data_IF_618204914483
#
_entry.id   IF_618204914483
#
_cell.length_a   1.000
_cell.length_b   1.000
_cell.length_c   1.000
_cell.angle_alpha   90.00
_cell.angle_beta   90.00
_cell.angle_gamma   90.00
#
_symmetry.space_group_name_H-M   'P 1'
#
loop_
_entity.id
_entity.type
_entity.pdbx_description
1 polymer ?
#
# COMPACT_ATOMS: atom_id res chain seq x y z
N UNK A 1 5.22 -21.91 -5.72
CA UNK A 1 5.96 -22.47 -5.01
C UNK A 1 7.26 -21.79 -4.55
N UNK A 2 7.63 -21.27 -4.05
CA UNK A 2 9.10 -20.23 -3.38
C UNK A 2 10.47 -21.41 -3.56
N UNK A 3 11.40 -21.46 -4.26
CA UNK A 3 12.37 -22.13 -4.74
C UNK A 3 13.35 -22.35 -3.21
N UNK A 4 13.29 -23.23 -2.43
CA UNK A 4 13.87 -22.73 -1.17
C UNK A 4 15.44 -23.27 -1.31
N UNK A 5 15.97 -23.29 -1.93
CA UNK A 5 17.28 -23.61 -2.68
C UNK A 5 18.54 -22.36 -3.38
N UNK A 6 17.77 -21.18 -3.21
CA UNK A 6 18.54 -19.59 -2.60
C UNK A 6 18.80 -19.57 -1.11
N UNK A 7 19.62 -19.44 -0.20
CA UNK A 7 20.12 -18.99 1.04
C UNK A 7 19.37 -17.41 1.06
N UNK A 8 18.33 -17.56 2.25
CA UNK A 8 17.82 -16.12 2.51
C UNK A 8 18.83 -14.64 2.54
N UNK A 9 20.27 -15.05 2.31
CA UNK A 9 21.56 -13.64 2.17
C UNK A 9 21.42 -13.21 1.12
N UNK A 10 21.14 -13.83 -0.20
CA UNK A 10 21.80 -13.59 -1.04
C UNK A 10 20.78 -12.35 -2.14
N UNK A 11 20.81 -10.97 -2.81
CA UNK A 11 20.57 -9.94 -3.14
C UNK A 11 20.94 -9.86 -4.71
N UNK A 12 19.73 -9.78 -5.17
CA UNK A 12 20.24 -8.83 -6.18
C UNK A 12 19.50 -7.70 -6.26
N UNK A 13 19.94 -6.43 -7.09
CA UNK A 13 19.76 -5.16 -7.01
C UNK A 13 19.32 -4.63 -5.58
N UNK A 14 19.65 -5.15 -4.64
CA UNK A 14 19.56 -5.12 -3.17
C UNK A 14 17.84 -5.85 -2.81
N UNK A 15 16.99 -6.43 -3.61
CA UNK A 15 16.20 -7.22 -3.20
C UNK A 15 16.37 -8.66 -3.17
N UNK A 16 16.23 -9.51 -2.02
CA UNK A 16 16.41 -10.62 -1.65
C UNK A 16 15.97 -12.05 -2.79
N UNK A 17 16.73 -12.90 -2.75
CA UNK A 17 16.85 -13.19 -4.20
C UNK A 17 15.65 -14.30 -4.67
N UNK A 18 15.04 -14.49 -3.29
CA UNK A 18 13.78 -15.12 -3.37
C UNK A 18 12.34 -14.53 -4.11
N UNK A 19 12.59 -13.16 -3.98
CA UNK A 19 11.79 -12.13 -5.02
C UNK A 19 11.98 -11.82 -6.32
N UNK A 20 12.90 -12.12 -6.44
CA UNK A 20 13.27 -12.09 -8.28
C UNK A 20 13.17 -12.94 -8.84
N UNK A 21 12.11 -12.40 -10.43
CA UNK A 21 11.78 -13.40 -10.77
C UNK A 21 12.91 -13.53 -12.54
N UNK A 22 12.95 -12.21 -12.90
CA UNK A 22 14.51 -12.10 -13.54
C UNK A 22 14.92 -11.13 -13.36
N UNK A 23 16.12 -11.41 -14.38
CA UNK A 23 17.47 -10.33 -13.81
C UNK A 23 17.91 -10.02 -15.41
N UNK A 24 18.26 -9.01 -16.00
CA UNK A 24 18.97 -8.83 -17.24
C UNK A 24 19.65 -7.60 -17.55
N UNK A 25 20.60 -7.75 -18.27
CA UNK A 25 21.81 -6.22 -18.46
C UNK A 25 21.80 -6.40 -20.40
N UNK A 26 21.67 -4.85 -20.52
CA UNK A 26 22.33 -4.25 -22.16
C UNK A 26 23.34 -2.52 -21.76
N UNK A 27 24.19 -3.39 -22.16
CA UNK A 27 25.15 -1.52 -21.58
C UNK A 27 25.44 -1.39 -20.56
N UNK A 28 25.10 0.09 -20.23
CA UNK A 28 24.94 0.27 -18.80
C UNK A 28 23.87 -0.11 -17.86
N UNK A 29 22.87 -0.34 -18.81
CA UNK A 29 21.58 -0.88 -18.11
C UNK A 29 21.23 -2.10 -17.52
N UNK A 30 20.67 -1.97 -16.40
CA UNK A 30 20.18 -3.37 -15.88
C UNK A 30 18.84 -3.41 -15.12
N UNK A 31 18.35 -4.64 -15.80
CA UNK A 31 16.82 -4.23 -15.34
C UNK A 31 16.70 -5.74 -14.54
N UNK A 32 15.76 -5.36 -13.39
CA UNK A 32 15.42 -6.94 -12.59
C UNK A 32 13.89 -6.75 -12.20
N UNK A 33 13.26 -8.29 -13.01
CA UNK A 33 11.30 -8.35 -12.18
C UNK A 33 11.72 -8.90 -11.13
N UNK A 34 10.51 -7.94 -10.06
CA UNK A 34 10.53 -8.76 -9.23
C UNK A 34 9.35 -8.74 -8.48
N UNK A 35 8.91 -9.62 -7.44
CA UNK A 35 7.67 -9.13 -6.61
C UNK A 35 8.04 -8.53 -5.49
N UNK A 36 6.99 -7.39 -4.57
CA UNK A 36 7.10 -7.02 -3.75
C UNK A 36 5.45 -6.63 -3.21
N UNK A 37 4.73 -6.73 -1.80
CA UNK A 37 3.86 -6.66 -1.35
C UNK A 37 3.83 -5.31 -0.96
N UNK A 38 4.48 -4.32 -0.93
CA UNK A 38 4.23 -2.88 -1.09
C UNK A 38 2.50 -2.25 -0.96
N UNK A 39 2.10 -2.44 -2.49
CA UNK A 39 1.23 -1.74 -2.81
C UNK A 39 -0.56 -3.33 -2.86
N UNK A 40 -0.08 -4.19 -2.63
CA UNK A 40 -0.75 -5.24 -2.98
C UNK A 40 -0.96 -6.24 -1.40
N UNK A 41 -1.99 -6.63 -1.41
CA UNK A 41 -2.23 -7.92 -0.19
C UNK A 41 -1.63 -9.20 -0.35
N UNK A 42 -1.15 -9.49 -1.65
CA UNK A 42 -0.34 -10.71 -2.09
C UNK A 42 0.96 -9.85 -2.61
N UNK A 43 1.39 -9.99 -3.25
CA UNK A 43 2.41 -9.30 -4.08
C UNK A 43 1.96 -8.97 -5.86
N UNK A 44 1.82 -7.71 -5.86
CA UNK A 44 2.09 -6.92 -6.91
C UNK A 44 4.06 -7.22 -7.76
N UNK A 45 4.13 -6.86 -9.24
CA UNK A 45 5.26 -7.52 -10.26
C UNK A 45 5.73 -5.75 -9.76
N UNK A 46 7.05 -5.97 -10.81
CA UNK A 46 8.23 -4.60 -10.26
C UNK A 46 9.05 -4.72 -10.93
N UNK A 47 9.29 -3.53 -11.27
CA UNK A 47 10.78 -3.17 -12.31
C UNK A 47 11.43 -2.49 -11.48
N UNK A 48 12.76 -3.20 -11.55
CA UNK A 48 14.00 -2.05 -11.66
C UNK A 48 14.70 -2.13 -12.51
N UNK A 49 15.00 -0.36 -12.32
CA UNK A 49 16.08 -0.04 -13.51
C UNK A 49 17.33 0.30 -12.81
N UNK A 50 18.76 0.47 -13.71
CA UNK A 50 19.74 0.60 -13.26
C UNK A 50 20.23 1.59 -14.44
N UNK A 51 20.78 2.39 -14.18
CA UNK A 51 21.72 3.24 -15.74
C UNK A 51 22.90 3.04 -15.19
N UNK A 52 23.59 2.82 -14.59
CA UNK A 52 24.97 2.97 -13.81
C UNK A 52 25.27 1.80 -13.42
N UNK A 53 25.22 0.43 -14.16
CA UNK A 53 25.80 -0.79 -14.02
C UNK A 53 25.65 -1.17 -12.39
N UNK A 54 24.60 -0.92 -11.90
CA UNK A 54 23.66 -1.26 -10.70
C UNK A 54 24.07 -0.83 -9.13
N UNK A 55 25.02 0.45 -9.63
CA UNK A 55 25.45 1.34 -8.56
C UNK A 55 23.64 1.91 -7.87
N UNK A 56 22.63 2.43 -8.99
CA UNK A 56 21.69 3.30 -8.32
C UNK A 56 20.50 2.30 -8.85
N UNK A 57 19.33 2.17 -8.43
CA UNK A 57 18.45 1.70 -8.79
C UNK A 57 16.94 2.57 -8.16
N UNK A 58 16.15 2.71 -9.19
CA UNK A 58 14.72 3.44 -9.33
C UNK A 58 13.68 1.78 -9.93
N UNK A 59 12.72 1.69 -8.96
CA UNK A 59 11.72 0.99 -8.61
C UNK A 59 10.61 1.63 -9.09
N UNK A 60 9.78 0.67 -10.02
CA UNK A 60 8.55 0.97 -10.81
C UNK A 60 7.41 -0.04 -10.23
N UNK A 61 6.57 0.23 -9.64
CA UNK A 61 5.38 -0.55 -9.84
C UNK A 61 4.71 -1.10 -10.83
N UNK A 62 4.69 -2.38 -11.39
CA UNK A 62 3.97 -2.10 -12.61
C UNK A 62 2.13 -2.17 -12.85
N UNK A 63 1.68 -1.68 -11.60
CA UNK A 63 0.15 -1.86 -11.78
C UNK A 63 -0.32 -3.66 -11.49
N UNK A 64 0.22 -4.14 -11.82
CA UNK A 64 0.24 -5.64 -12.49
C UNK A 64 -0.03 -6.71 -10.86
N UNK A 65 -0.97 -7.13 -10.31
CA UNK A 65 -0.87 -7.98 -8.94
C UNK A 65 -0.14 -9.32 -9.73
N UNK A 66 0.03 -10.25 -8.59
CA UNK A 66 0.43 -11.76 -8.67
C UNK A 66 -0.63 -12.73 -8.92
N UNK A 67 -0.94 -13.39 -9.71
CA UNK A 67 -1.90 -14.50 -9.61
C UNK A 67 -3.36 -14.08 -10.27
N UNK A 68 -3.20 -13.07 -11.25
CA UNK A 68 -4.38 -12.93 -11.94
C UNK A 68 -5.02 -12.12 -13.15
N UNK A 69 -5.24 -12.91 -14.11
CA UNK A 69 -5.51 -14.38 -14.57
C UNK A 69 -4.10 -14.78 -15.57
N UNK A 70 -3.09 -14.72 -14.92
CA UNK A 70 -1.72 -14.75 -15.15
C UNK A 70 -0.51 -15.28 -14.17
N UNK A 71 0.13 -15.64 -15.14
CA UNK A 71 1.53 -16.22 -13.72
C UNK A 71 2.53 -15.84 -14.66
N UNK A 72 3.56 -14.96 -14.25
CA UNK A 72 4.69 -14.37 -14.99
C UNK A 72 5.63 -16.13 -14.47
N UNK A 73 6.06 -16.46 -15.60
CA UNK A 73 7.70 -17.42 -15.21
C UNK A 73 8.94 -16.99 -15.38
N UNK A 74 9.33 -17.81 -13.72
CA UNK A 74 10.45 -17.73 -13.22
C UNK A 74 11.83 -17.60 -13.84
N UNK A 75 11.22 -18.64 -14.86
CA UNK A 75 12.61 -18.80 -15.97
C UNK A 75 12.00 -18.98 -17.35
N UNK A 76 12.56 -18.00 -17.96
CA UNK A 76 11.63 -17.86 -19.52
C UNK A 76 12.89 -18.60 -20.59
N UNK A 77 12.92 -19.04 -21.53
CA UNK A 77 13.70 -19.06 -22.79
C UNK A 77 13.93 -17.85 -23.90
N UNK A 78 13.15 -16.70 -23.11
CA UNK A 78 13.36 -15.49 -23.84
C UNK A 78 14.32 -14.46 -23.49
N UNK A 79 15.01 -13.67 -24.00
CA UNK A 79 15.68 -12.64 -23.54
C UNK A 79 15.00 -11.49 -22.50
N UNK A 80 15.13 -11.01 -21.44
CA UNK A 80 14.47 -9.84 -21.12
C UNK A 80 14.11 -8.56 -21.80
N UNK A 81 14.94 -8.06 -22.35
CA UNK A 81 15.30 -7.20 -22.97
C UNK A 81 15.10 -7.19 -24.36
N UNK A 82 13.64 -6.71 -25.32
CA UNK A 82 13.60 -6.51 -26.26
C UNK A 82 14.16 -5.92 -26.99
N UNK A 83 14.11 -4.36 -27.07
CA UNK A 83 14.79 -3.41 -27.31
C UNK A 83 14.91 -2.15 -25.91
N UNK A 84 15.31 -1.09 -26.22
CA UNK A 84 15.88 0.06 -25.00
C UNK A 84 14.38 0.58 -25.04
N UNK A 85 13.40 0.34 -25.22
CA UNK A 85 12.17 0.58 -24.30
C UNK A 85 10.78 -0.46 -23.86
N UNK A 86 11.26 -1.78 -24.23
CA UNK A 86 10.14 -2.68 -23.92
C UNK A 86 10.99 -4.11 -23.36
N UNK A 87 10.42 -4.39 -22.43
CA UNK A 87 11.06 -5.69 -21.67
C UNK A 87 10.11 -6.41 -22.51
N UNK A 88 10.15 -7.58 -22.29
CA UNK A 88 9.52 -9.23 -22.41
C UNK A 88 9.78 -10.02 -21.30
N UNK A 89 8.16 -10.57 -20.90
CA UNK A 89 8.52 -11.51 -19.99
C UNK A 89 7.55 -12.51 -20.29
N UNK A 90 7.93 -13.58 -20.09
CA UNK A 90 6.98 -14.99 -20.25
C UNK A 90 6.34 -15.02 -19.32
N UNK A 91 4.74 -15.34 -19.66
CA UNK A 91 3.17 -15.98 -18.80
C UNK A 91 2.40 -16.41 -19.37
N UNK A 92 1.94 -16.78 -18.13
CA UNK A 92 1.12 -18.22 -18.34
C UNK A 92 -0.46 -17.45 -18.48
N UNK A 93 -1.80 -17.74 -19.04
CA UNK A 93 -3.03 -17.30 -18.47
C UNK A 93 -3.93 -18.43 -17.80
N UNK A 94 -4.17 -18.12 -16.45
CA UNK A 94 -4.64 -19.23 -15.85
C UNK A 94 -5.87 -18.73 -14.93
N UNK A 95 -7.07 -19.92 -15.11
CA UNK A 95 -7.99 -19.40 -14.72
C UNK A 95 -7.88 -20.13 -12.91
N UNK A 96 -8.56 -19.11 -12.04
CA UNK A 96 -8.64 -19.47 -10.55
C UNK A 96 -9.57 -20.72 -10.82
N UNK A 97 -9.21 -21.67 -9.92
CA UNK A 97 -10.23 -23.32 -9.94
C UNK A 97 -10.96 -22.90 -8.70
N UNK A 98 -10.26 -22.58 -7.12
CA UNK A 98 -10.68 -22.37 -6.12
C UNK A 98 -9.80 -21.00 -4.84
N UNK A 99 -11.39 -21.04 -4.05
CA UNK A 99 -10.23 -19.49 -3.31
C UNK A 99 -9.38 -20.24 -2.48
N UNK A 100 -8.31 -20.01 -2.01
CA UNK A 100 -7.59 -20.20 -0.73
C UNK A 100 -8.25 -20.30 0.56
N UNK A 101 -7.97 -21.33 1.08
CA UNK A 101 -8.44 -21.71 2.84
C UNK A 101 -8.13 -20.52 3.70
N UNK A 102 -7.27 -20.09 3.60
CA UNK A 102 -6.65 -18.48 4.15
C UNK A 102 -6.27 -17.54 3.84
N UNK A 103 -5.72 -16.26 4.71
CA UNK A 103 -5.62 -14.71 3.47
C UNK A 103 -3.98 -14.98 2.80
N UNK A 104 -3.39 -16.13 2.93
CA UNK A 104 -2.41 -16.05 1.79
C UNK A 104 -2.07 -17.35 1.33
N UNK A 105 -3.52 -18.41 1.46
CA UNK A 105 -3.28 -19.48 0.39
C UNK A 105 -3.97 -18.91 -1.03
N UNK A 106 -3.60 -18.47 -2.00
CA UNK A 106 -3.86 -17.92 -3.16
C UNK A 106 -5.00 -18.75 -4.02
N UNK A 107 -4.80 -19.81 -3.53
CA UNK A 107 -5.83 -20.71 -4.14
C UNK A 107 -5.36 -21.90 -5.44
N UNK A 108 -6.44 -22.40 -5.97
CA UNK A 108 -5.70 -23.10 -7.10
C UNK A 108 -5.92 -22.41 -8.17
N UNK A 109 -5.17 -23.21 -9.40
CA UNK A 109 -5.12 -22.74 -10.59
C UNK A 109 -4.77 -23.39 -11.52
N UNK A 110 -5.67 -23.27 -12.52
CA UNK A 110 -5.89 -24.22 -14.12
C UNK A 110 -4.97 -23.19 -14.68
N UNK A 111 -4.00 -24.04 -16.16
CA UNK A 111 -3.36 -23.43 -17.02
C UNK A 111 -4.72 -23.50 -18.20
N UNK A 112 -4.70 -22.24 -18.18
CA UNK A 112 -5.54 -21.94 -19.49
C UNK A 112 -4.48 -22.02 -21.25
N UNK A 113 -3.52 -21.34 -21.28
CA UNK A 113 -3.20 -20.84 -22.20
C UNK A 113 -1.36 -20.65 -21.84
N UNK A 114 -0.72 -21.10 -22.64
CA UNK A 114 0.92 -21.33 -22.18
C UNK A 114 1.79 -20.06 -23.07
N UNK A 115 2.89 -20.21 -22.87
CA UNK A 115 3.85 -19.56 -23.23
C UNK A 115 3.41 -18.10 -24.28
N UNK A 116 2.62 -17.45 -23.66
CA UNK A 116 2.23 -16.08 -24.39
C UNK A 116 3.73 -15.11 -23.58
N UNK A 117 3.49 -13.66 -24.15
CA UNK A 117 4.67 -12.88 -23.37
C UNK A 117 3.70 -12.01 -23.26
N UNK A 118 4.25 -11.25 -22.45
CA UNK A 118 3.93 -10.21 -21.74
C UNK A 118 5.07 -8.93 -22.30
N UNK A 119 4.82 -7.75 -22.63
CA UNK A 119 5.58 -6.52 -22.66
C UNK A 119 5.14 -5.60 -22.34
N UNK A 120 5.91 -4.94 -21.15
CA UNK A 120 6.24 -4.12 -20.57
C UNK A 120 6.67 -2.96 -21.24
N UNK A 121 6.11 -1.76 -21.59
CA UNK A 121 6.83 -1.04 -22.23
C UNK A 121 7.56 0.02 -21.13
N UNK A 122 8.72 0.50 -20.76
CA UNK A 122 9.65 1.35 -20.26
C UNK A 122 9.03 2.98 -19.85
N UNK A 123 8.60 3.57 -21.41
CA UNK A 123 8.18 4.94 -21.32
C UNK A 123 6.55 5.23 -20.47
N UNK A 124 6.01 4.01 -20.31
CA UNK A 124 4.58 4.34 -19.94
C UNK A 124 4.75 3.68 -18.19
N UNK A 125 5.25 2.66 -17.96
CA UNK A 125 5.95 2.65 -16.59
C UNK A 125 6.39 3.62 -15.72
N UNK A 126 7.84 4.46 -16.63
CA UNK A 126 8.22 5.05 -15.64
C UNK A 126 7.64 6.77 -15.80
N UNK A 127 6.30 6.80 -16.11
CA UNK A 127 5.67 7.85 -16.81
C UNK A 127 5.30 8.77 -15.56
N UNK A 128 5.89 10.03 -15.34
CA UNK A 128 5.55 10.77 -13.99
C UNK A 128 4.97 12.13 -14.61
N UNK A 129 3.44 12.16 -15.51
CA UNK A 129 3.15 13.15 -16.20
C UNK A 129 3.00 14.91 -15.27
N UNK A 130 2.78 14.69 -14.28
CA UNK A 130 2.97 16.08 -13.84
C UNK A 130 4.64 16.48 -12.88
N UNK A 131 5.36 15.26 -13.02
CA UNK A 131 6.63 15.26 -12.23
C UNK A 131 6.62 15.79 -10.65
N UNK A 132 6.01 14.96 -9.89
CA UNK A 132 5.92 15.09 -8.46
C UNK A 132 6.64 14.11 -7.66
N UNK A 133 7.03 12.90 -8.67
CA UNK A 133 7.77 11.95 -8.51
C UNK A 133 7.06 10.65 -7.85
N UNK A 134 5.39 10.32 -8.19
CA UNK A 134 5.03 9.19 -8.55
C UNK A 134 4.66 9.28 -10.04
N UNK A 135 4.38 8.04 -10.29
CA UNK A 135 3.91 7.11 -11.81
C UNK A 135 2.66 7.26 -12.02
N UNK A 136 2.06 7.94 -12.74
CA UNK A 136 1.06 7.73 -13.73
C UNK A 136 0.44 6.38 -13.07
N UNK A 137 0.77 5.55 -13.04
CA UNK A 137 0.57 3.98 -12.67
C UNK A 137 0.01 3.98 -11.30
N UNK A 138 1.33 4.43 -10.09
CA UNK A 138 1.31 4.73 -9.01
C UNK A 138 0.08 5.59 -8.26
N UNK A 139 -0.22 6.93 -9.03
CA UNK A 139 -1.17 7.83 -9.14
C UNK A 139 -2.59 6.97 -9.12
N UNK A 140 -3.12 6.51 -10.19
CA UNK A 140 -4.12 5.62 -10.56
C UNK A 140 -4.47 4.41 -9.46
N UNK A 141 -3.09 4.38 -8.89
CA UNK A 141 -3.45 2.96 -8.02
C UNK A 141 -3.65 3.80 -6.43
N UNK A 142 -3.80 5.31 -5.93
CA UNK A 142 -3.74 6.08 -5.20
C UNK A 142 -4.38 6.81 -5.38
N UNK A 143 -5.59 6.95 -6.36
CA UNK A 143 -7.00 7.74 -6.89
C UNK A 143 -6.89 9.05 -6.61
N UNK A 144 -5.33 9.41 -7.41
CA UNK A 144 -4.59 10.79 -7.29
C UNK A 144 -4.84 11.19 -8.85
N UNK A 145 -4.69 12.41 -8.89
CA UNK A 145 -4.96 13.20 -10.26
C UNK A 145 -2.89 12.80 -11.13
N UNK A 146 -3.27 12.24 -11.92
CA UNK A 146 -1.44 12.47 -12.54
C UNK A 146 -1.18 13.24 -13.53
N UNK A 147 -2.52 14.80 -13.24
CA UNK A 147 -1.67 15.85 -13.97
C UNK A 147 -1.96 17.00 -13.02
N UNK A 148 -1.14 16.83 -11.55
CA UNK A 148 -1.59 17.80 -10.91
C UNK A 148 -0.91 17.09 -9.30
N UNK A 149 0.19 17.63 -9.41
CA UNK A 149 1.03 17.60 -8.47
C UNK A 149 0.79 17.20 -7.24
N UNK A 150 -0.54 18.47 -6.70
CA UNK A 150 -1.14 18.31 -5.22
C UNK A 150 -2.65 18.17 -5.96
N UNK A 151 -3.11 16.86 -5.55
CA UNK A 151 -4.26 16.21 -6.00
C UNK A 151 -5.56 16.88 -5.10
N UNK A 152 -4.99 17.29 -4.10
CA UNK A 152 -6.31 17.99 -2.89
C UNK A 152 -6.35 19.42 -2.89
N UNK A 153 -5.37 20.08 -3.70
CA UNK A 153 -4.71 21.14 -2.98
C UNK A 153 -4.78 22.18 -1.81
N UNK A 154 -4.19 21.55 -1.22
CA UNK A 154 -3.72 21.55 0.24
C UNK A 154 -1.99 22.09 0.30
N UNK A 155 -1.46 22.30 -0.71
CA UNK A 155 0.19 22.31 -1.18
C UNK A 155 1.22 21.53 -0.63
N UNK A 156 1.32 20.24 -0.21
CA UNK A 156 1.72 19.14 -0.63
C UNK A 156 1.61 18.70 -1.58
N UNK A 157 2.87 18.19 -2.32
CA UNK A 157 2.61 17.04 -3.32
C UNK A 157 2.32 15.83 -2.89
N UNK A 158 1.56 14.94 -3.53
CA UNK A 158 1.09 13.76 -3.53
C UNK A 158 2.10 12.86 -3.26
N UNK A 159 3.52 12.73 -3.82
CA UNK A 159 4.29 11.85 -3.25
C UNK A 159 5.02 12.22 -1.81
N UNK A 160 4.35 13.23 -1.20
CA UNK A 160 4.72 13.38 -0.23
C UNK A 160 3.65 13.43 0.94
N UNK A 161 2.66 13.61 0.69
CA UNK A 161 1.17 13.69 1.30
C UNK A 161 0.69 12.51 2.02
N UNK A 162 0.38 12.28 3.21
CA UNK A 162 0.41 10.98 3.90
C UNK A 162 -1.59 10.87 3.82
N UNK A 163 -2.10 11.92 2.98
CA UNK A 163 -3.93 12.08 2.60
C UNK A 163 -3.93 12.75 1.52
N UNK A 164 -3.44 12.35 -0.13
CA UNK A 164 -2.50 13.15 -0.92
C UNK A 164 -4.49 12.99 -1.51
N UNK A 165 -5.70 12.83 -1.11
CA UNK A 165 -6.92 13.00 -1.71
C UNK A 165 -7.77 13.52 -1.05
N UNK A 166 -7.42 14.08 0.13
CA UNK A 166 -8.62 14.89 1.25
C UNK A 166 -7.48 16.01 1.93
N UNK A 167 -7.48 17.14 1.67
CA UNK A 167 -6.91 18.49 2.67
C UNK A 167 -6.85 18.01 4.42
N UNK A 168 -6.00 17.92 4.96
CA UNK A 168 -5.72 18.09 5.90
C UNK A 168 -6.32 18.70 7.35
N UNK A 169 -7.32 18.36 8.23
CA UNK A 169 -7.77 19.38 9.03
C UNK A 169 -7.27 19.25 10.50
N UNK A 170 -6.92 19.94 10.69
CA UNK A 170 -6.58 19.75 12.57
C UNK A 170 -7.42 20.57 13.47
N UNK A 171 -8.10 19.18 14.43
CA UNK A 171 -9.24 20.02 15.18
C UNK A 171 -8.91 18.61 16.45
N UNK A 172 -9.76 18.42 17.54
CA UNK A 172 -10.01 17.32 18.43
C UNK A 172 -9.76 15.99 18.00
N UNK A 173 -11.00 16.22 16.73
CA UNK A 173 -11.18 14.89 16.27
C UNK A 173 -10.15 14.36 15.07
N UNK A 174 -9.59 14.89 14.36
CA UNK A 174 -8.59 14.38 13.66
C UNK A 174 -6.92 14.12 14.55
N UNK A 175 -7.00 15.00 15.46
CA UNK A 175 -5.79 14.32 16.61
C UNK A 175 -6.14 13.51 17.39
N UNK A 176 -7.36 12.82 17.74
CA UNK A 176 -7.84 11.72 18.42
C UNK A 176 -7.74 10.76 17.48
N UNK A 177 -7.71 10.91 15.92
CA UNK A 177 -7.88 9.65 15.02
C UNK A 177 -6.39 9.41 14.55
N UNK A 178 -5.77 11.00 14.23
CA UNK A 178 -3.90 10.27 14.71
C UNK A 178 -3.68 9.75 15.13
N UNK A 179 -4.06 9.70 16.65
CA UNK A 179 -3.44 8.91 17.75
C UNK A 179 -3.91 7.44 17.94
N UNK A 180 -5.18 7.04 17.69
CA UNK A 180 -5.70 5.92 17.29
C UNK A 180 -5.19 5.39 16.28
N UNK A 181 -4.16 5.82 14.79
CA UNK A 181 -4.06 5.25 13.81
C UNK A 181 -2.75 5.03 14.06
N UNK A 182 -2.03 5.92 14.50
CA UNK A 182 -0.39 6.21 15.01
C UNK A 182 0.35 4.91 15.80
N UNK A 183 0.94 3.73 15.62
CA UNK A 183 0.95 2.57 15.55
C UNK A 183 2.12 2.59 16.78
N UNK A 184 2.43 3.80 17.19
CA UNK A 184 3.94 4.26 18.16
C UNK A 184 3.06 3.79 19.72
N UNK A 185 2.95 2.34 20.26
CA UNK A 185 2.82 1.96 21.12
C UNK A 185 1.65 1.69 21.85
N UNK A 186 1.57 -0.04 21.48
CA UNK A 186 0.87 -0.79 22.15
C UNK A 186 2.14 -1.14 23.05
N UNK A 187 2.89 -0.41 23.73
CA UNK A 187 3.33 -0.62 25.33
C UNK A 187 2.66 0.13 26.49
N UNK A 188 2.58 -0.89 27.21
CA UNK A 188 1.91 -0.25 28.18
C UNK A 188 2.77 0.93 29.24
N UNK A 189 2.03 2.19 29.23
CA UNK A 189 2.44 3.17 30.30
C UNK A 189 1.21 3.98 30.95
N UNK A 190 1.03 4.50 31.96
CA UNK A 190 -0.33 4.85 32.44
C UNK A 190 0.51 6.23 32.75
N UNK A 191 0.49 7.52 31.33
CA UNK A 191 0.69 9.21 31.91
C UNK A 191 0.41 9.20 30.56
N UNK A 192 -0.44 10.24 30.36
CA UNK A 192 -1.21 10.99 29.61
C UNK A 192 -0.13 12.19 29.22
N UNK A 193 0.75 12.29 27.85
CA UNK A 193 0.98 13.39 27.83
C UNK A 193 0.17 14.31 26.77
N UNK A 194 -0.04 15.78 27.29
CA UNK A 194 -0.54 16.69 26.66
C UNK A 194 -0.08 16.86 24.91
N UNK A 195 -0.83 16.73 23.46
CA UNK A 195 -0.53 16.83 22.71
C UNK A 195 0.21 17.87 22.01
N UNK A 196 1.06 18.05 21.93
CA UNK A 196 1.77 19.64 21.35
C UNK A 196 2.43 19.73 19.83
N UNK A 197 1.18 19.79 19.22
CA UNK A 197 1.41 19.72 18.04
C UNK A 197 2.39 20.32 16.88
N UNK A 198 3.37 20.72 17.86
CA UNK A 198 4.59 21.64 17.05
C UNK A 198 5.54 20.64 16.82
N UNK A 199 5.89 19.69 17.58
CA UNK A 199 7.09 18.98 17.21
C UNK A 199 6.36 17.44 16.49
N UNK A 200 6.12 17.22 15.65
CA UNK A 200 6.33 16.16 14.81
C UNK A 200 7.45 16.79 13.64
N UNK A 201 8.24 15.46 14.07
CA UNK A 201 9.34 15.26 13.64
C UNK A 201 9.31 14.80 11.87
N UNK A 202 9.18 15.37 11.18
CA UNK A 202 9.16 14.97 9.85
C UNK A 202 9.54 14.10 9.30
N UNK A 203 10.75 13.70 9.63
CA UNK A 203 11.79 12.68 8.78
C UNK A 203 11.46 11.21 8.95
N UNK A 204 10.41 11.12 8.37
CA UNK A 204 10.69 9.46 8.05
C UNK A 204 9.71 9.68 6.44
N UNK A 205 10.79 10.02 5.34
CA UNK A 205 10.89 9.80 4.30
C UNK A 205 9.94 7.81 4.04
N UNK A 206 8.67 7.92 4.02
CA UNK A 206 8.35 6.89 3.07
C UNK A 206 7.72 6.89 2.10
N UNK A 207 7.86 6.13 0.71
CA UNK A 207 7.78 6.94 -0.40
C UNK A 207 6.38 6.67 -0.32
N UNK A 208 5.90 7.41 -0.76
CA UNK A 208 4.97 8.24 -1.93
C UNK A 208 3.52 7.70 -2.42
N UNK A 209 2.94 6.54 -1.56
CA UNK A 209 1.75 6.04 -2.05
C UNK A 209 1.27 5.14 -0.99
N UNK A 210 -0.26 4.68 -0.98
CA UNK A 210 -0.85 4.44 0.61
C UNK A 210 -0.27 3.33 0.39
N UNK A 211 0.49 2.75 1.47
CA UNK A 211 0.77 1.35 2.19
C UNK A 211 -0.37 0.79 2.80
N UNK A 212 -1.36 1.45 3.36
CA UNK A 212 -3.28 0.67 4.03
C UNK A 212 -4.12 1.93 3.42
N UNK A 213 -5.72 0.47 3.55
CA UNK A 213 -6.60 1.60 3.04
C UNK A 213 -7.62 1.49 4.77
N UNK A 214 -8.16 3.05 4.36
CA UNK A 214 -9.34 3.19 5.80
C UNK A 214 -10.30 3.42 4.90
N UNK A 215 -11.14 2.45 5.01
CA UNK A 215 -12.91 2.23 4.37
C UNK A 215 -13.42 3.21 5.67
N UNK A 216 -14.27 3.98 5.60
CA UNK A 216 -15.06 5.15 6.35
C UNK A 216 -15.58 5.79 5.51
N UNK A 217 -17.04 5.98 5.86
CA UNK A 217 -18.02 7.43 5.35
C UNK A 217 -18.06 8.98 6.49
N UNK A 218 -17.25 8.28 7.61
CA UNK A 218 -17.20 9.35 8.88
C UNK A 218 -16.04 10.51 8.23
N UNK A 219 -16.63 11.91 8.32
CA UNK A 219 -15.87 12.87 7.61
C UNK A 219 -14.65 13.27 8.44
N UNK A 220 -14.65 13.07 9.61
CA UNK A 220 -13.90 13.13 10.90
C UNK A 220 -12.39 12.61 10.69
N UNK A 221 -12.75 11.21 9.82
CA UNK A 221 -11.77 10.55 9.84
C UNK A 221 -10.92 10.94 8.70
N UNK A 222 -11.57 11.55 7.47
CA UNK A 222 -11.17 11.55 5.67
C UNK A 222 -10.60 12.84 6.04
N UNK A 223 -9.95 13.41 6.57
CA UNK A 223 -9.01 14.45 6.98
C UNK A 223 -7.82 14.04 8.16
N UNK A 224 -7.43 12.99 8.16
CA UNK A 224 -6.41 12.88 8.87
C UNK A 224 -5.59 12.61 8.52
N UNK A 225 -4.21 12.67 8.41
CA UNK A 225 -2.81 12.66 8.05
C UNK A 225 -2.16 11.92 9.89
N UNK A 226 -1.46 10.76 8.83
CA UNK A 226 -0.75 10.32 10.28
C UNK A 226 0.42 10.14 10.25
N UNK A 227 1.70 9.86 11.04
CA UNK A 227 3.25 10.22 10.71
C UNK A 227 3.79 9.14 10.19
N UNK A 228 3.21 8.12 9.75
CA UNK A 228 4.25 6.40 9.44
C UNK A 228 4.26 6.31 7.99
N UNK A 229 2.90 6.11 7.53
CA UNK A 229 2.28 5.86 6.87
C UNK A 229 1.66 6.50 5.78
N UNK A 230 1.30 6.66 4.51
CA UNK A 230 0.46 7.11 3.79
C UNK A 230 -1.29 5.79 3.81
N UNK A 231 -1.60 6.79 4.22
CA UNK A 231 -3.47 6.17 4.16
C UNK A 231 -4.03 6.45 2.64
N UNK A 232 -4.88 5.50 1.90
CA UNK A 232 -5.78 6.37 1.12
C UNK A 232 -7.28 6.20 1.66
N UNK A 233 -7.83 6.88 2.37
CA UNK A 233 -9.01 7.10 3.00
C UNK A 233 -10.12 7.29 1.78
N UNK A 234 -11.33 5.79 2.07
CA UNK A 234 -11.79 5.59 1.06
C UNK A 234 -13.35 5.56 1.88
N UNK A 235 -14.20 6.33 1.19
CA UNK A 235 -15.89 5.89 1.59
C UNK A 235 -16.33 4.55 0.73
N UNK A 236 -16.91 4.29 1.32
CA UNK A 236 -17.98 3.12 0.86
C UNK A 236 -17.91 2.67 -0.30
N UNK A 237 -18.35 4.10 -0.77
CA UNK A 237 -18.67 4.09 -1.91
C UNK A 237 -17.11 3.75 -3.10
N UNK A 238 -16.45 4.23 -3.02
CA UNK A 238 -14.82 4.92 -3.38
C UNK A 238 -14.07 3.89 -3.38
N UNK A 239 -14.50 2.84 -2.30
CA UNK A 239 -14.06 1.49 -1.75
C UNK A 239 -14.33 0.56 -2.78
N UNK A 240 -15.82 0.80 -3.11
CA UNK A 240 -16.31 -0.47 -4.26
C UNK A 240 -16.16 -0.39 -5.82
N UNK A 241 -15.93 1.40 -5.77
CA UNK A 241 -15.10 1.49 -7.16
C UNK A 241 -13.89 1.17 -7.47
N UNK A 242 -12.72 1.17 -5.59
CA UNK A 242 -11.81 0.88 -6.21
C UNK A 242 -11.57 -1.01 -6.38
N UNK A 243 -12.18 -1.74 -5.87
CA UNK A 243 -12.20 -3.28 -5.85
C UNK A 243 -12.71 -3.64 -7.48
N UNK A 244 -13.34 -2.52 -7.79
CA UNK A 244 -14.02 -3.27 -9.42
C UNK A 244 -12.57 -2.95 -10.33
N UNK A 245 -12.00 -1.85 -9.81
CA UNK A 245 -10.50 -1.61 -10.52
C UNK A 245 -9.40 -2.97 -10.66
N UNK A 246 -8.88 -2.72 -9.27
CA UNK A 246 -7.97 -3.52 -8.57
C UNK A 246 -8.47 -4.60 -7.97
N UNK A 247 -7.52 -5.55 -8.40
CA UNK A 247 -8.25 -6.98 -7.77
C UNK A 247 -7.17 -7.69 -6.30
N UNK A 248 -5.85 -6.88 -6.52
CA UNK A 248 -5.48 -6.77 -5.49
C UNK A 248 -4.92 -4.78 -5.16
N UNK A 249 -4.96 -4.79 -3.66
CA UNK A 249 -5.01 -4.07 -2.69
C UNK A 249 -4.35 -4.16 -1.77
N UNK A 250 -3.85 -2.43 -1.01
CA UNK A 250 -3.16 -2.32 0.04
C UNK A 250 -3.32 -2.69 1.23
N UNK A 251 -3.04 -3.64 2.49
CA UNK A 251 -3.76 -3.37 3.61
C UNK A 251 -4.75 -2.93 4.28
N UNK A 252 -5.54 -3.16 4.75
CA UNK A 252 -7.28 -2.72 4.53
C UNK A 252 -7.53 -2.47 6.30
N UNK A 253 -7.36 -1.29 6.77
CA UNK A 253 -7.92 -1.28 7.79
C UNK A 253 -9.12 -0.64 7.99
N UNK A 254 -10.34 -1.06 8.81
CA UNK A 254 -11.75 -0.82 9.10
C UNK A 254 -11.73 0.09 10.50
N UNK A 255 -12.04 1.55 10.75
CA UNK A 255 -12.30 2.59 11.42
C UNK A 255 -13.76 2.66 11.43
N UNK A 256 -13.97 2.60 12.24
CA UNK A 256 -15.87 2.94 12.73
C UNK A 256 -15.79 4.75 13.12
N UNK A 257 -16.96 5.15 12.72
CA UNK A 257 -17.27 6.16 13.43
C UNK A 257 -17.33 6.20 14.92
N UNK A 258 -17.00 7.33 15.66
CA UNK A 258 -17.64 7.65 16.99
C UNK A 258 -19.10 7.03 17.41
N UNK A 259 -19.14 6.34 18.22
CA UNK A 259 -20.20 5.56 18.42
C UNK A 259 -20.78 5.94 19.91
N UNK A 260 -21.25 6.71 20.29
CA UNK A 260 -21.88 7.16 21.15
C UNK A 260 -22.11 5.72 22.21
N UNK A 261 -21.80 5.85 23.56
CA UNK A 261 -22.25 4.70 24.49
C UNK A 261 -23.49 4.99 25.24
N UNK A 262 -24.46 4.46 25.34
CA UNK A 262 -25.62 4.09 25.92
C UNK A 262 -25.59 4.64 27.06
N UNK A 263 -26.11 5.53 27.44
CA UNK A 263 -26.45 6.33 29.44
C UNK A 263 -25.20 7.04 29.46
N UNK A 264 -24.12 6.72 28.46
CA UNK A 264 -22.46 7.03 29.36
C UNK A 264 -22.28 9.10 28.43
N UNK A 265 -22.40 10.11 29.52
CA UNK A 265 -21.95 11.28 28.71
C UNK A 265 -20.66 11.50 28.49
N UNK A 266 -20.72 11.92 27.00
CA UNK A 266 -19.45 12.20 26.62
C UNK A 266 -17.88 10.78 26.38
N UNK A 267 -19.13 9.63 26.28
CA UNK A 267 -18.15 8.28 26.05
C UNK A 267 -18.59 7.66 24.41
N UNK A 268 -17.44 7.03 24.06
CA UNK A 268 -17.87 6.84 22.77
C UNK A 268 -16.77 5.71 22.40
N UNK A 269 -17.51 4.73 21.31
CA UNK A 269 -16.57 3.57 20.85
C UNK A 269 -16.22 4.01 19.56
N UNK A 270 -14.50 3.19 19.53
CA UNK A 270 -14.45 2.99 18.14
C UNK A 270 -13.49 1.70 18.05
N UNK A 271 -14.34 1.04 16.96
CA UNK A 271 -13.16 -0.08 16.62
C UNK A 271 -12.61 -0.03 15.13
N UNK A 272 -11.06 -0.29 15.19
CA UNK A 272 -10.24 -0.58 14.44
C UNK A 272 -10.14 -2.20 14.21
N UNK A 273 -10.53 -2.41 12.78
CA UNK A 273 -10.23 -3.48 12.51
C UNK A 273 -8.84 -3.87 11.14
N UNK A 274 -8.14 -5.18 11.43
CA UNK A 274 -7.57 -4.97 10.04
C UNK A 274 -8.12 -6.28 9.53
N UNK A 275 -7.96 -6.64 7.91
CA UNK A 275 -8.05 -7.22 6.92
C UNK A 275 -9.20 -7.77 7.54
N UNK A 276 -10.25 -7.67 8.07
CA UNK A 276 -11.09 -8.42 8.88
C UNK A 276 -11.55 -9.21 9.69
N UNK A 277 -9.53 -9.49 10.62
CA UNK A 277 -9.72 -10.20 11.26
C UNK A 277 -9.50 -9.46 12.73
N UNK A 278 -8.51 -9.50 13.71
CA UNK A 278 -8.46 -9.16 14.84
C UNK A 278 -8.76 -7.76 14.62
N UNK A 279 -8.56 -7.02 15.96
CA UNK A 279 -9.06 -5.78 16.31
C UNK A 279 -8.81 -5.54 17.57
N UNK A 280 -9.26 -3.88 17.21
CA UNK A 280 -9.22 -3.44 18.72
C UNK A 280 -10.14 -1.91 19.14
N UNK A 281 -11.19 -2.41 20.30
CA UNK A 281 -12.33 -1.19 20.44
C UNK A 281 -11.58 -0.71 21.54
N UNK A 282 -11.71 0.95 21.54
CA UNK A 282 -11.10 1.73 21.91
C UNK A 282 -12.54 2.67 22.93
N UNK A 283 -12.70 2.69 23.95
CA UNK A 283 -13.44 3.21 24.74
C UNK A 283 -12.79 5.20 25.05
N UNK A 284 -13.33 5.79 24.36
CA UNK A 284 -12.99 7.04 24.19
C UNK A 284 -13.92 7.90 24.75
N UNK A 285 -13.63 8.96 26.20
CA UNK A 285 -14.04 9.92 26.97
C UNK A 285 -14.00 10.75 26.89
N UNK A 286 -14.17 11.84 25.94
CA UNK A 286 -14.11 13.42 25.89
C UNK A 286 -14.19 14.13 27.57
N UNK A 287 -12.96 14.88 27.77
CA UNK A 287 -13.15 15.38 28.54
C UNK A 287 -12.58 17.46 28.18
N UNK A 288 -12.77 18.19 29.17
CA UNK A 288 -12.96 19.34 28.57
C UNK A 288 -11.77 19.93 27.42
N UNK A 289 -10.68 19.28 28.44
CA UNK A 289 -9.05 19.52 27.59
C UNK A 289 -8.79 18.56 26.89
N UNK A 290 -8.91 17.39 26.93
CA UNK A 290 -8.25 15.98 26.41
C UNK A 290 -9.21 14.74 26.61
N UNK A 291 -8.66 13.97 25.89
CA UNK A 291 -9.28 12.57 25.76
C UNK A 291 -8.78 11.64 26.45
N UNK A 292 -9.24 10.62 27.26
CA UNK A 292 -9.87 9.60 27.57
C UNK A 292 -9.53 8.28 27.07
N UNK A 293 -8.27 7.88 26.71
CA UNK A 293 -8.54 6.18 25.51
C UNK A 293 -8.21 5.27 26.17
N UNK A 294 -9.14 4.04 25.94
CA UNK A 294 -9.12 2.79 27.18
C UNK A 294 -9.10 1.70 25.65
N UNK A 295 -8.45 0.95 25.39
CA UNK A 295 -8.70 -0.27 24.62
C UNK A 295 -9.15 -1.83 25.29
N UNK A 296 -10.04 -1.93 24.35
CA UNK A 296 -10.14 -3.36 25.07
C UNK A 296 -9.92 -4.19 23.55
N UNK A 297 -9.14 -5.73 23.29
CA UNK A 297 -9.42 -6.86 22.42
C UNK A 297 -10.66 -7.11 22.29
N UNK A 298 -10.87 -6.83 20.80
CA UNK A 298 -11.40 -7.57 20.09
C UNK A 298 -11.10 -8.80 20.07
N UNK A 299 -11.32 -9.84 20.57
CA UNK A 299 -11.38 -11.23 19.97
C UNK A 299 -12.57 -11.63 18.89
N UNK A 300 -11.90 -11.91 17.59
CA UNK A 300 -12.67 -12.18 16.91
C UNK A 300 -12.43 -14.03 16.28
N UNK A 301 -13.09 -14.86 16.34
CA UNK A 301 -12.87 -16.35 16.10
C UNK A 301 -12.34 -16.35 14.64
#
# INVERSE_FOLDING_TARGET
>A
MFNSDRAYTDTVAGIPSGYVLRYDSVNKMQFVVYVDNLYDESLGYWVGVSKDHGDTWARYYTGIGDCYPYYIKYRAAIPLIKNDSTLEVEVAEVARLSKGAFSNDPGRFGLVTDNLIMQINLYELTKDSDGDGLTDIEEEKSFTNPLSKDSDGDGVNDSQDRNPRRQIRINKYTALYKYLLNEKGICIDDSIVPFDGSKVNTNILSHGIAEFIIVTDDPGIAHVAVTNFTYLILSTKEWKLYKSKFISVPHRKSVTALKPVKGEKNQYTVDITENGGSGVRYTITEKKDHWVVKFNLLWSY
#
